data_IF_907506777157
#
_entry.id   IF_907506777157
#
_cell.length_a   1.000
_cell.length_b   1.000
_cell.length_c   1.000
_cell.angle_alpha   90.00
_cell.angle_beta   90.00
_cell.angle_gamma   90.00
#
_symmetry.space_group_name_H-M   'P 1'
#
loop_
_entity.id
_entity.type
_entity.pdbx_description
1 polymer ?
#
# COMPACT_ATOMS: atom_id res chain seq x y z
N UNK A 1 -46.74 -39.44 -9.71
CA UNK A 1 -46.50 -38.18 -8.35
C UNK A 1 -45.23 -37.74 -8.24
N UNK A 2 -45.50 -36.11 -9.06
CA UNK A 2 -44.45 -34.96 -9.20
C UNK A 2 -43.55 -34.50 -8.09
N UNK A 3 -42.44 -34.33 -7.80
CA UNK A 3 -41.61 -33.67 -6.92
C UNK A 3 -40.46 -32.93 -7.42
N UNK A 4 -40.31 -32.47 -8.79
CA UNK A 4 -38.62 -31.98 -8.90
C UNK A 4 -39.47 -30.24 -8.17
N UNK A 5 -37.78 -30.06 -6.88
CA UNK A 5 -38.16 -28.97 -6.14
C UNK A 5 -36.52 -27.86 -6.72
N UNK A 6 -37.26 -26.96 -7.40
CA UNK A 6 -36.50 -25.75 -7.66
C UNK A 6 -36.15 -24.85 -6.94
N UNK A 7 -34.92 -24.13 -7.34
CA UNK A 7 -34.33 -22.81 -6.88
C UNK A 7 -34.91 -22.02 -6.01
N UNK A 8 -34.63 -21.65 -5.06
CA UNK A 8 -34.21 -20.35 -3.93
C UNK A 8 -32.50 -19.79 -4.39
N UNK A 9 -32.17 -19.16 -5.15
CA UNK A 9 -32.18 -17.60 -5.25
C UNK A 9 -31.26 -16.77 -4.06
N UNK A 10 -29.48 -16.65 -4.67
CA UNK A 10 -28.70 -15.97 -4.66
C UNK A 10 -29.41 -14.43 -4.23
N UNK A 11 -29.12 -13.98 -3.20
CA UNK A 11 -29.68 -12.29 -2.91
C UNK A 11 -28.54 -11.76 -3.94
N UNK A 12 -28.61 -11.01 -5.19
CA UNK A 12 -28.14 -10.17 -5.89
C UNK A 12 -28.45 -9.37 -5.15
N UNK A 13 -27.26 -8.44 -4.53
CA UNK A 13 -27.35 -7.06 -3.70
C UNK A 13 -27.26 -6.40 -4.63
N UNK A 14 -27.30 -5.26 -6.07
CA UNK A 14 -27.09 -4.52 -6.17
C UNK A 14 -28.04 -3.94 -5.77
N UNK A 15 -27.27 -2.71 -5.22
CA UNK A 15 -27.98 -1.28 -4.73
C UNK A 15 -26.30 -0.25 -4.92
N UNK A 16 -26.90 0.41 -5.41
CA UNK A 16 -25.53 1.87 -5.53
C UNK A 16 -26.53 2.59 -4.27
N UNK A 17 -25.35 2.86 -3.20
CA UNK A 17 -25.60 3.75 -2.49
C UNK A 17 -24.58 5.08 -2.39
N UNK A 18 -25.20 5.87 -3.11
CA UNK A 18 -24.70 7.09 -3.12
C UNK A 18 -25.15 7.83 -1.35
N UNK A 19 -24.17 8.18 -0.49
CA UNK A 19 -24.41 8.13 0.72
C UNK A 19 -24.32 9.77 1.00
N UNK A 20 -25.32 10.38 0.87
CA UNK A 20 -25.58 12.13 1.21
C UNK A 20 -25.22 11.89 3.05
N UNK A 21 -23.95 12.29 3.48
CA UNK A 21 -23.90 12.41 5.19
C UNK A 21 -24.72 13.60 5.52
N UNK A 22 -25.84 12.80 6.96
CA UNK A 22 -26.50 13.50 7.54
C UNK A 22 -25.95 13.07 8.92
N UNK A 23 -24.84 14.25 9.70
CA UNK A 23 -24.13 13.80 11.07
C UNK A 23 -23.18 14.69 11.14
N UNK A 24 -23.67 15.91 11.93
CA UNK A 24 -22.80 16.98 12.84
C UNK A 24 -21.23 16.63 13.18
N UNK A 25 -21.44 16.07 13.61
CA UNK A 25 -20.13 15.66 14.86
C UNK A 25 -19.42 15.12 14.24
N UNK A 26 -19.60 14.05 13.06
CA UNK A 26 -18.91 13.84 12.18
C UNK A 26 -18.51 14.34 10.99
N UNK A 27 -18.80 15.41 10.67
CA UNK A 27 -18.57 16.49 10.02
C UNK A 27 -17.35 17.11 10.04
N UNK A 28 -16.39 17.26 11.11
CA UNK A 28 -15.68 18.10 11.03
C UNK A 28 -13.94 17.31 10.87
N UNK A 29 -14.19 16.11 11.86
CA UNK A 29 -12.87 15.11 11.87
C UNK A 29 -12.51 14.51 10.43
N UNK A 30 -13.65 14.36 9.38
CA UNK A 30 -13.60 13.63 8.02
C UNK A 30 -13.93 15.33 7.05
N UNK A 31 -13.99 16.45 7.53
CA UNK A 31 -13.70 17.44 6.43
C UNK A 31 -11.97 17.69 6.20
N UNK A 32 -11.13 17.49 7.93
CA UNK A 32 -9.68 18.26 7.18
C UNK A 32 -9.53 17.11 7.29
N UNK A 33 -9.60 15.54 6.84
CA UNK A 33 -8.96 14.70 6.48
C UNK A 33 -9.90 14.74 4.92
N UNK A 34 -10.79 14.88 4.48
CA UNK A 34 -11.20 15.28 3.16
C UNK A 34 -10.33 16.52 2.70
N UNK A 35 -9.83 17.57 2.70
CA UNK A 35 -9.08 18.40 2.61
C UNK A 35 -8.14 18.02 2.57
N UNK A 36 -7.40 16.91 3.33
CA UNK A 36 -5.70 16.69 3.31
C UNK A 36 -5.70 15.33 1.73
N UNK A 37 -7.06 14.72 1.67
CA UNK A 37 -7.23 13.57 0.66
C UNK A 37 -7.04 14.56 -0.65
N UNK A 38 -7.50 15.91 -0.93
CA UNK A 38 -7.56 16.73 -1.51
C UNK A 38 -8.84 16.19 -2.83
N UNK A 39 -9.75 17.27 -2.97
CA UNK A 39 -10.63 17.58 -3.92
C UNK A 39 -10.50 16.98 -5.08
N UNK A 40 -11.13 15.32 -5.20
CA UNK A 40 -11.02 14.20 -6.09
C UNK A 40 -11.85 13.36 -5.79
N UNK A 41 -13.23 13.42 -5.69
CA UNK A 41 -14.32 12.63 -5.86
C UNK A 41 -14.58 12.36 -7.78
N UNK A 42 -13.25 12.30 -8.54
CA UNK A 42 -13.34 12.25 -9.79
C UNK A 42 -13.70 10.77 -10.04
N UNK A 43 -14.83 9.83 -10.24
CA UNK A 43 -15.28 9.50 -10.93
C UNK A 43 -14.45 7.98 -11.03
N UNK A 44 -13.88 7.46 -10.00
CA UNK A 44 -13.04 5.99 -9.80
C UNK A 44 -13.86 5.40 -9.37
N UNK A 45 -14.44 4.51 -9.91
CA UNK A 45 -15.76 3.18 -9.29
C UNK A 45 -14.72 2.86 -8.04
N UNK A 46 -15.18 2.77 -7.29
CA UNK A 46 -15.43 2.45 -5.38
C UNK A 46 -15.00 1.05 -6.10
N UNK A 47 -13.46 0.13 -5.31
CA UNK A 47 -13.57 -1.40 -6.04
C UNK A 47 -14.75 -2.03 -4.79
N UNK A 48 -15.27 -2.97 -5.62
CA UNK A 48 -15.90 -3.89 -4.97
C UNK A 48 -15.48 -5.45 -4.59
N UNK A 49 -14.37 -5.43 -4.48
CA UNK A 49 -13.55 -6.50 -4.19
C UNK A 49 -12.25 -6.20 -3.69
N UNK A 50 -11.79 -7.17 -2.74
CA UNK A 50 -10.21 -6.98 -2.56
C UNK A 50 -9.01 -7.02 -3.69
N UNK A 51 -9.78 -7.93 -4.79
CA UNK A 51 -8.86 -7.82 -5.88
C UNK A 51 -8.62 -7.09 -7.06
N UNK A 52 -9.92 -6.11 -6.78
CA UNK A 52 -10.13 -4.90 -7.55
C UNK A 52 -9.35 -3.89 -7.00
N UNK A 53 -9.47 -4.00 -5.75
CA UNK A 53 -8.50 -2.96 -5.16
C UNK A 53 -7.12 -2.74 -5.40
N UNK A 54 -6.58 -3.90 -4.89
CA UNK A 54 -5.31 -4.61 -5.31
C UNK A 54 -4.77 -4.08 -7.05
N UNK A 55 -5.77 -4.54 -8.11
CA UNK A 55 -5.88 -4.26 -9.22
C UNK A 55 -5.84 -2.56 -9.54
N UNK A 56 -6.50 -1.79 -9.01
CA UNK A 56 -6.49 0.01 -9.07
C UNK A 56 -4.92 0.52 -8.44
N UNK A 57 -4.50 -0.35 -7.60
CA UNK A 57 -3.75 0.23 -6.71
C UNK A 57 -2.52 -0.08 -7.46
N UNK A 58 -2.32 -1.30 -8.10
CA UNK A 58 -1.40 -1.53 -9.19
C UNK A 58 -0.96 -0.78 -10.41
N UNK A 59 -2.47 -0.62 -10.77
CA UNK A 59 -2.36 0.61 -11.98
C UNK A 59 -2.22 1.63 -11.55
N UNK A 60 -2.71 2.34 -10.42
CA UNK A 60 -2.40 3.82 -10.27
C UNK A 60 -0.94 3.82 -10.28
N UNK A 61 -0.14 2.77 -8.96
CA UNK A 61 1.37 3.04 -8.55
C UNK A 61 1.87 3.19 -10.00
N UNK A 62 1.90 1.75 -11.35
CA UNK A 62 2.33 1.72 -12.37
C UNK A 62 2.51 3.38 -13.37
N UNK A 63 1.02 4.12 -13.68
CA UNK A 63 0.80 5.09 -13.84
C UNK A 63 1.64 5.95 -13.29
N UNK A 64 1.66 5.96 -12.18
CA UNK A 64 3.06 7.49 -11.50
C UNK A 64 4.11 6.92 -12.06
N UNK A 65 4.98 5.82 -11.76
CA UNK A 65 6.27 5.44 -12.68
C UNK A 65 6.31 5.76 -14.04
N UNK A 66 5.44 5.58 -14.45
CA UNK A 66 5.66 5.92 -16.28
C UNK A 66 5.73 7.36 -16.39
N UNK A 67 4.66 8.14 -15.95
CA UNK A 67 5.05 9.39 -15.74
C UNK A 67 6.24 10.02 -14.96
N UNK A 68 6.65 9.31 -14.60
CA UNK A 68 8.33 9.57 -14.44
C UNK A 68 8.56 10.11 -12.97
N UNK A 69 6.99 9.59 -11.87
CA UNK A 69 7.04 9.83 -10.32
C UNK A 69 7.94 9.12 -9.65
N UNK A 70 8.86 9.70 -8.91
CA UNK A 70 10.02 8.34 -8.13
C UNK A 70 9.56 8.41 -6.52
N UNK A 71 8.61 9.29 -5.86
CA UNK A 71 8.43 9.33 -4.70
C UNK A 71 6.91 8.96 -4.23
N UNK A 72 6.54 7.90 -3.96
CA UNK A 72 4.84 7.67 -4.11
C UNK A 72 4.93 6.87 -2.81
N UNK A 73 3.13 7.12 -2.67
CA UNK A 73 2.36 6.24 -1.59
C UNK A 73 1.18 5.13 -1.79
N UNK A 74 1.18 4.10 -1.31
CA UNK A 74 0.37 3.61 -1.65
C UNK A 74 -0.69 2.87 -0.66
N UNK A 75 -1.68 3.31 -0.51
CA UNK A 75 -2.84 3.24 0.73
C UNK A 75 -3.81 2.83 1.09
N UNK A 76 -4.42 1.77 1.25
CA UNK A 76 -5.04 0.19 1.47
C UNK A 76 -5.97 -0.14 2.73
N UNK A 77 -6.36 1.36 3.10
CA UNK A 77 -6.88 1.27 4.35
C UNK A 77 -8.25 0.05 4.64
N UNK A 78 -8.16 -0.93 4.52
CA UNK A 78 -9.29 -2.28 4.64
C UNK A 78 -9.25 -2.92 5.86
N UNK A 79 -10.43 -3.45 6.04
CA UNK A 79 -10.77 -4.30 7.34
C UNK A 79 -8.84 -5.66 6.41
N UNK A 80 -8.31 -5.46 8.22
CA UNK A 80 -7.28 -6.62 7.83
C UNK A 80 -5.70 -5.88 7.72
N UNK A 81 -5.90 -5.00 6.86
CA UNK A 81 -4.83 -4.03 6.43
C UNK A 81 -4.54 -2.70 7.51
N UNK A 82 -5.78 -2.31 8.05
CA UNK A 82 -5.75 -1.02 8.79
C UNK A 82 -5.31 -1.66 10.10
N UNK A 83 -4.04 -1.07 10.31
CA UNK A 83 -3.22 -0.98 11.77
C UNK A 83 -4.31 -0.84 13.17
N UNK A 84 -4.89 1.05 12.54
CA UNK A 84 -5.81 1.38 13.79
C UNK A 84 -7.04 0.84 14.15
N UNK A 85 -7.33 -0.28 13.24
CA UNK A 85 -8.74 -1.01 14.22
C UNK A 85 -8.45 -2.46 14.02
N UNK A 86 -6.79 -2.80 14.28
CA UNK A 86 -6.17 -3.94 14.52
C UNK A 86 -6.79 -4.40 15.80
N UNK A 87 -7.10 -3.76 16.78
CA UNK A 87 -8.18 -4.29 18.27
C UNK A 87 -9.19 -4.69 18.03
N UNK A 88 -9.43 -4.32 16.96
CA UNK A 88 -11.59 -4.81 16.85
C UNK A 88 -11.18 -6.13 15.67
N UNK A 89 -9.85 -5.66 14.53
CA UNK A 89 -10.17 -6.84 13.37
C UNK A 89 -9.04 -6.94 13.11
N UNK A 90 -8.32 -8.15 13.22
CA UNK A 90 -6.90 -8.48 13.26
C UNK A 90 -6.45 -8.41 12.37
N UNK A 91 -4.84 -8.17 12.19
CA UNK A 91 -4.22 -7.94 11.51
C UNK A 91 -3.72 -8.95 10.25
N UNK A 92 -4.06 -8.80 9.01
CA UNK A 92 -3.55 -10.49 8.36
C UNK A 92 -2.45 -10.06 7.36
N UNK A 93 -1.54 -10.61 8.29
CA UNK A 93 -0.26 -10.13 7.30
C UNK A 93 -0.61 -11.05 6.02
N UNK A 94 -1.04 -12.14 5.58
CA UNK A 94 -1.20 -12.93 4.43
C UNK A 94 -1.41 -12.10 3.44
N UNK A 95 -2.83 -11.36 4.16
CA UNK A 95 -3.00 -10.11 2.79
C UNK A 95 -1.93 -9.08 2.71
N UNK A 96 -1.42 -8.80 3.74
CA UNK A 96 -0.43 -7.16 3.22
C UNK A 96 0.91 -8.20 2.04
N UNK A 97 1.22 -9.42 2.17
CA UNK A 97 1.85 -10.47 1.44
C UNK A 97 1.73 -10.41 -0.08
N UNK A 98 0.25 -10.40 0.21
CA UNK A 98 -0.11 -11.01 -1.41
C UNK A 98 -0.27 -9.80 -2.22
N UNK A 99 -0.56 -8.28 -1.51
CA UNK A 99 -0.62 -6.88 -2.03
C UNK A 99 0.59 -6.58 -2.25
N UNK A 100 1.30 -6.92 -1.13
CA UNK A 100 2.97 -6.22 -1.71
C UNK A 100 3.50 -7.36 -3.39
N UNK A 101 3.26 -8.37 -2.98
CA UNK A 101 4.00 -9.04 -3.89
C UNK A 101 3.09 -8.83 -5.30
N UNK A 102 2.02 -8.77 -5.44
CA UNK A 102 1.10 -8.64 -6.60
C UNK A 102 1.74 -6.99 -6.98
N UNK A 103 1.99 -5.95 -6.24
CA UNK A 103 2.31 -4.66 -6.49
C UNK A 103 4.05 -4.90 -7.20
N UNK A 104 4.57 -5.57 -6.42
CA UNK A 104 6.24 -5.77 -7.08
C UNK A 104 6.16 -6.41 -8.55
N UNK A 105 5.06 -7.63 -8.87
CA UNK A 105 5.36 -8.15 -10.10
C UNK A 105 4.12 -7.22 -10.91
N UNK A 106 3.72 -6.39 -10.61
CA UNK A 106 3.19 -5.37 -11.59
C UNK A 106 3.93 -4.14 -12.12
N UNK A 107 4.45 -3.70 -10.97
CA UNK A 107 5.97 -2.25 -11.07
C UNK A 107 7.16 -3.22 -12.19
N UNK A 108 7.57 -4.81 -11.93
CA UNK A 108 8.53 -5.12 -12.50
C UNK A 108 7.81 -5.54 -13.97
N UNK A 109 6.97 -5.95 -14.29
CA UNK A 109 6.63 -6.04 -15.28
C UNK A 109 6.29 -4.48 -16.22
N UNK A 110 5.84 -4.12 -15.91
CA UNK A 110 5.79 -2.39 -16.27
C UNK A 110 6.73 -1.87 -17.01
N UNK A 111 8.31 -2.40 -16.34
CA UNK A 111 9.42 -1.85 -15.79
C UNK A 111 10.39 -2.27 -17.35
N UNK A 112 9.81 -3.77 -17.44
CA UNK A 112 9.86 -4.54 -18.60
C UNK A 112 9.23 -4.61 -19.98
N UNK A 113 8.35 -3.79 -19.97
CA UNK A 113 7.44 -3.32 -20.81
C UNK A 113 7.74 -1.87 -21.80
N UNK A 114 8.65 -1.36 -20.78
CA UNK A 114 9.39 0.18 -20.86
C UNK A 114 10.41 -0.06 -21.75
N UNK A 115 10.94 -1.16 -21.42
CA UNK A 115 12.53 -1.89 -21.79
C UNK A 115 12.27 -1.80 -23.46
N UNK A 116 11.26 -2.56 -23.94
CA UNK A 116 11.33 -2.97 -25.37
C UNK A 116 11.98 -1.71 -26.56
N UNK A 117 11.69 -0.33 -25.75
CA UNK A 117 11.93 0.70 -26.81
C UNK A 117 13.56 1.36 -26.44
N UNK A 118 14.15 0.95 -25.18
CA UNK A 118 15.52 1.38 -25.04
C UNK A 118 16.24 0.66 -24.23
N UNK A 119 17.59 0.66 -24.89
CA UNK A 119 19.14 -0.68 -24.79
C UNK A 119 19.18 -0.58 -23.47
N UNK A 120 18.27 -0.08 -22.21
CA UNK A 120 18.64 -0.23 -20.74
C UNK A 120 17.52 0.19 -19.92
N UNK A 121 16.93 -0.96 -19.44
CA UNK A 121 16.83 -0.97 -17.98
C UNK A 121 16.07 -2.15 -17.27
N UNK A 122 16.49 -3.39 -17.37
CA UNK A 122 15.78 -4.19 -16.42
C UNK A 122 15.77 -3.79 -14.79
N UNK A 123 14.39 -3.24 -14.81
CA UNK A 123 14.69 -2.35 -13.44
C UNK A 123 14.28 -3.22 -12.38
N UNK A 124 15.20 -3.72 -11.25
CA UNK A 124 15.15 -4.48 -10.34
C UNK A 124 13.90 -3.97 -9.25
N UNK A 125 13.20 -5.11 -8.83
CA UNK A 125 11.85 -4.48 -7.95
C UNK A 125 12.56 -4.95 -6.45
N UNK A 126 13.01 -3.91 -5.16
CA UNK A 126 13.54 -4.35 -3.94
C UNK A 126 11.64 -4.56 -3.13
N UNK A 127 11.99 -5.41 -2.53
CA UNK A 127 10.64 -5.41 -1.36
C UNK A 127 11.02 -4.99 0.01
N UNK A 128 11.16 -3.75 0.56
CA UNK A 128 11.52 -3.62 1.89
C UNK A 128 11.06 -4.30 3.27
N UNK A 129 11.05 -4.88 4.19
CA UNK A 129 10.04 -5.66 5.09
C UNK A 129 10.77 -4.57 6.52
N UNK A 130 9.78 -4.06 7.32
CA UNK A 130 10.17 -3.56 8.43
C UNK A 130 11.34 -4.27 9.69
N UNK A 131 11.05 -5.24 9.33
CA UNK A 131 12.05 -6.62 10.20
C UNK A 131 12.54 -7.54 9.18
N UNK A 132 13.12 -8.33 9.96
CA UNK A 132 13.95 -9.43 9.14
C UNK A 132 12.98 -10.60 9.60
N UNK A 133 12.46 -11.29 10.59
CA UNK A 133 11.24 -11.86 10.49
C UNK A 133 10.29 -11.43 9.68
N UNK A 134 9.34 -10.30 9.56
CA UNK A 134 8.77 -10.18 8.48
C UNK A 134 8.86 -10.56 6.94
N UNK A 135 10.39 -9.90 6.85
CA UNK A 135 11.19 -10.78 5.48
C UNK A 135 11.12 -11.70 5.03
N UNK A 136 11.68 -12.67 6.00
CA UNK A 136 11.89 -14.13 5.93
C UNK A 136 10.52 -14.77 5.50
N UNK A 137 9.38 -14.56 6.69
CA UNK A 137 7.94 -14.97 6.69
C UNK A 137 7.34 -14.66 5.05
N UNK A 138 7.69 -13.51 4.53
CA UNK A 138 6.97 -12.76 2.98
C UNK A 138 8.20 -13.40 2.20
N UNK A 139 9.10 -14.07 2.07
CA UNK A 139 10.31 -14.54 1.47
C UNK A 139 9.70 -16.09 1.14
N UNK A 140 9.61 -16.55 2.81
CA UNK A 140 8.63 -18.21 2.21
C UNK A 140 7.33 -18.37 1.71
N UNK A 141 6.71 -17.65 2.39
CA UNK A 141 5.03 -17.75 1.46
C UNK A 141 5.68 -17.75 0.00
N UNK A 142 6.40 -16.21 -0.45
CA UNK A 142 6.43 -16.04 -2.18
C UNK A 142 7.11 -17.28 -2.52
N UNK A 143 7.98 -18.03 -2.01
CA UNK A 143 8.44 -19.52 -2.43
C UNK A 143 7.61 -20.63 -2.80
N UNK A 144 6.28 -20.57 -1.39
CA UNK A 144 5.36 -21.96 -1.79
C UNK A 144 4.07 -21.73 -2.61
N UNK A 145 3.63 -20.43 -2.46
CA UNK A 145 2.19 -19.51 -3.06
C UNK A 145 2.36 -18.58 -4.37
N UNK A 146 3.54 -17.89 -4.38
CA UNK A 146 3.68 -17.13 -5.32
C UNK A 146 5.24 -17.01 -5.62
N UNK A 147 5.70 -18.05 -6.35
CA UNK A 147 7.25 -18.34 -6.57
C UNK A 147 7.40 -17.08 -8.01
N UNK A 148 6.82 -17.07 -8.55
CA UNK A 148 6.96 -15.79 -9.44
C UNK A 148 7.50 -14.88 -9.04
N UNK A 149 7.18 -14.29 -7.78
CA UNK A 149 7.48 -13.01 -7.22
C UNK A 149 9.05 -13.05 -7.56
N UNK A 150 9.60 -14.23 -6.41
CA UNK A 150 10.98 -14.12 -6.40
C UNK A 150 11.78 -14.83 -7.62
N UNK A 151 10.83 -15.22 -9.02
CA UNK A 151 12.01 -15.38 -9.98
C UNK A 151 12.26 -14.68 -11.13
N UNK A 152 10.87 -13.32 -10.51
CA UNK A 152 10.87 -12.27 -11.75
C UNK A 152 11.63 -10.83 -11.21
N UNK A 153 13.55 -11.07 -10.81
CA UNK A 153 14.17 -10.36 -10.15
C UNK A 153 13.58 -9.10 -9.38
N UNK A 154 12.74 -10.10 -8.58
CA UNK A 154 11.94 -8.83 -6.79
C UNK A 154 13.10 -9.56 -5.91
N UNK A 155 13.70 -8.76 -4.87
CA UNK A 155 14.76 -9.61 -3.85
C UNK A 155 13.75 -8.66 -2.63
N UNK A 156 13.19 -9.35 -1.99
CA UNK A 156 13.18 -9.46 -0.33
C UNK A 156 14.10 -9.05 0.47
N UNK A 157 14.00 -8.12 1.06
CA UNK A 157 14.86 -8.21 2.71
C UNK A 157 14.26 -6.80 3.12
N UNK A 158 15.39 -6.92 4.27
CA UNK A 158 14.55 -5.66 5.66
C UNK A 158 14.98 -4.28 4.58
N UNK A 159 14.20 -2.96 5.44
CA UNK A 159 14.62 -1.82 5.08
C UNK A 159 15.60 -1.44 6.09
N UNK A 160 16.59 -1.81 6.36
CA UNK A 160 17.91 -1.29 6.18
C UNK A 160 19.04 -0.71 5.87
N UNK A 161 19.81 0.27 5.95
CA UNK A 161 20.19 0.94 4.69
C UNK A 161 21.59 -0.18 4.53
N UNK A 162 22.41 -0.45 5.43
CA UNK A 162 23.22 -1.33 5.48
C UNK A 162 22.60 -2.38 4.47
N UNK A 163 21.86 -3.27 4.79
CA UNK A 163 21.34 -4.42 4.02
C UNK A 163 20.87 -4.08 2.54
N UNK A 164 20.16 -3.15 2.22
CA UNK A 164 20.10 -2.37 1.18
C UNK A 164 21.20 -2.21 0.25
N UNK A 165 22.16 -1.57 0.87
CA UNK A 165 23.45 -1.22 0.07
C UNK A 165 24.16 -2.66 -0.18
N UNK A 166 24.32 -3.72 0.44
CA UNK A 166 25.05 -4.61 0.88
C UNK A 166 24.68 -5.10 -0.89
N UNK A 167 23.43 -5.75 -0.82
CA UNK A 167 22.49 -6.17 -1.86
C UNK A 167 22.40 -5.56 -3.90
N UNK A 168 21.91 -4.15 -3.50
CA UNK A 168 22.38 -2.93 -4.38
C UNK A 168 23.48 -3.36 -4.89
N UNK A 169 24.89 -3.68 -4.15
CA UNK A 169 25.81 -3.72 -4.65
C UNK A 169 26.48 -5.18 -4.95
N UNK A 170 25.76 -6.09 -4.89
CA UNK A 170 25.66 -7.41 -5.54
C UNK A 170 25.40 -7.29 -6.62
N UNK A 171 24.48 -6.44 -7.33
CA UNK A 171 23.45 -6.52 -8.42
C UNK A 171 24.15 -4.97 -9.38
N UNK A 172 25.64 -4.90 -9.07
CA UNK A 172 25.59 -3.98 -9.64
C UNK A 172 25.22 -3.25 -11.30
N UNK A 173 25.24 -4.24 -11.53
CA UNK A 173 24.96 -3.80 -13.24
C UNK A 173 23.51 -3.77 -14.10
N UNK A 174 22.17 -4.52 -13.11
CA UNK A 174 20.74 -4.54 -12.85
C UNK A 174 20.55 -3.42 -12.40
N UNK A 175 21.13 -2.47 -11.43
CA UNK A 175 20.18 -1.86 -10.38
C UNK A 175 20.58 -0.31 -10.46
N UNK A 176 21.04 -0.13 -11.88
CA UNK A 176 21.33 1.95 -11.71
C UNK A 176 19.50 2.19 -12.16
N UNK A 177 18.31 1.30 -11.62
CA UNK A 177 17.47 2.13 -12.03
C UNK A 177 16.08 0.77 -11.38
N UNK A 178 16.24 0.80 -9.71
CA UNK A 178 15.00 -0.06 -8.87
C UNK A 178 14.19 0.82 -8.62
N UNK A 179 13.29 0.37 -8.34
CA UNK A 179 12.29 0.59 -7.70
C UNK A 179 11.63 -0.21 -6.18
N UNK A 180 12.07 0.71 -5.20
CA UNK A 180 12.00 -0.22 -3.53
C UNK A 180 10.65 0.30 -3.23
N UNK A 181 9.92 -0.48 -2.37
CA UNK A 181 9.13 -0.59 -1.94
C UNK A 181 9.39 -0.88 -0.71
N UNK A 182 9.09 0.09 -0.03
CA UNK A 182 8.86 0.07 1.66
C UNK A 182 7.30 -0.67 2.10
N UNK A 183 7.07 -1.83 3.21
CA UNK A 183 5.61 -2.77 2.95
C UNK A 183 5.86 -2.12 4.30
N UNK A 184 4.41 -1.86 4.93
CA UNK A 184 3.50 -1.13 6.31
C UNK A 184 5.12 -0.92 7.15
N UNK A 185 5.36 0.17 6.44
CA UNK A 185 6.61 0.86 7.56
C UNK A 185 5.95 1.42 8.93
N UNK A 186 5.98 1.35 10.18
CA UNK A 186 5.32 1.88 10.62
C UNK A 186 6.02 2.10 12.35
N UNK A 187 6.34 3.21 13.11
CA UNK A 187 6.70 3.79 14.00
C UNK A 187 6.43 3.33 15.47
N UNK A 188 6.99 2.10 15.67
CA UNK A 188 6.46 1.74 16.81
C UNK A 188 7.62 2.25 18.10
N UNK A 189 7.16 2.72 19.53
CA UNK A 189 8.15 2.69 20.46
C UNK A 189 9.45 1.99 20.73
N UNK A 190 9.88 2.96 20.78
CA UNK A 190 11.26 2.13 20.67
C UNK A 190 12.20 1.62 19.24
N UNK A 191 11.32 1.60 18.02
CA UNK A 191 11.85 1.27 16.96
C UNK A 191 11.56 1.86 15.74
N UNK A 192 11.73 3.22 15.83
CA UNK A 192 10.71 4.29 14.50
C UNK A 192 12.00 3.96 13.17
N UNK A 193 10.94 2.97 12.69
CA UNK A 193 11.28 2.86 11.13
C UNK A 193 11.65 4.10 10.16
N UNK A 194 10.99 5.32 10.28
CA UNK A 194 10.66 6.22 10.01
C UNK A 194 12.49 7.00 9.20
N UNK A 195 13.26 6.83 10.02
CA UNK A 195 14.70 7.17 10.40
C UNK A 195 15.50 6.48 9.30
N UNK A 196 15.03 4.59 9.31
CA UNK A 196 15.74 3.93 8.57
C UNK A 196 15.54 3.73 6.68
N UNK A 197 13.96 4.60 6.85
CA UNK A 197 13.46 5.23 5.42
C UNK A 197 13.98 6.10 5.20
N UNK A 198 14.25 7.33 5.72
CA UNK A 198 14.86 8.27 5.34
C UNK A 198 16.22 8.36 4.97
N UNK A 199 16.83 7.38 5.51
CA UNK A 199 18.60 7.31 5.18
C UNK A 199 18.72 6.33 4.02
N UNK A 200 17.60 5.38 3.84
CA UNK A 200 17.45 4.90 2.69
C UNK A 200 17.39 5.44 1.35
N UNK A 201 16.00 6.54 1.52
CA UNK A 201 16.05 7.07 0.49
C UNK A 201 17.17 8.02 0.29
N UNK A 202 17.53 8.58 1.38
CA UNK A 202 19.05 9.89 0.94
C UNK A 202 20.14 9.39 0.21
N UNK A 203 20.00 8.05 0.97
CA UNK A 203 21.35 7.27 0.09
C UNK A 203 21.56 6.66 -1.21
N UNK A 204 20.13 6.66 -1.85
CA UNK A 204 19.65 6.46 -3.26
C UNK A 204 19.12 7.17 -3.78
N UNK A 205 18.79 8.26 -3.84
CA UNK A 205 17.52 9.43 -4.63
C UNK A 205 17.47 8.84 -5.48
N UNK A 206 18.45 8.48 -6.66
CA UNK A 206 17.26 8.57 -7.82
C UNK A 206 16.79 7.22 -8.21
N UNK A 207 16.43 5.95 -7.04
CA UNK A 207 15.69 4.96 -7.41
C UNK A 207 14.19 5.54 -6.98
N UNK A 208 13.17 5.08 -7.87
CA UNK A 208 11.85 4.92 -7.03
C UNK A 208 11.44 4.58 -6.60
N UNK A 209 10.47 5.31 -4.87
CA UNK A 209 10.75 4.84 -4.08
C UNK A 209 9.27 4.84 -3.04
N UNK A 210 8.61 3.44 -3.19
CA UNK A 210 7.02 3.32 -2.54
C UNK A 210 6.75 2.96 -1.93
N UNK A 211 5.63 3.60 -0.74
CA UNK A 211 5.15 3.88 0.85
C UNK A 211 4.32 2.53 0.44
N UNK A 212 4.09 1.70 0.73
CA UNK A 212 2.89 0.71 0.98
C UNK A 212 2.35 0.48 2.12
N UNK A 213 1.25 1.38 2.66
CA UNK A 213 0.35 1.29 3.59
C UNK A 213 1.67 1.89 5.20
N UNK A 214 1.93 2.83 4.55
CA UNK A 214 2.90 4.02 5.83
C UNK A 214 1.77 3.69 6.91
N UNK A 215 2.72 3.91 8.57
CA UNK A 215 2.03 4.05 9.49
C UNK A 215 2.86 4.75 9.84
N UNK A 216 3.93 5.98 9.55
CA UNK A 216 4.85 6.78 9.84
C UNK A 216 3.95 8.11 10.78
N UNK A 217 3.44 8.30 10.18
CA UNK A 217 2.45 10.03 11.23
C UNK A 217 2.28 9.50 12.88
N UNK A 218 2.10 10.26 13.50
CA UNK A 218 1.47 10.63 14.74
C UNK A 218 0.59 9.61 15.09
N UNK A 219 0.89 8.73 16.09
CA UNK A 219 -0.50 7.98 16.58
C UNK A 219 -0.22 7.50 18.17
N UNK A 220 -1.35 7.06 18.76
CA UNK A 220 -1.17 6.96 20.24
C UNK A 220 0.25 5.96 20.58
N UNK A 221 0.58 5.46 19.62
CA UNK A 221 1.30 4.43 19.97
C UNK A 221 2.91 4.98 19.59
N UNK A 222 3.14 5.88 19.20
CA UNK A 222 4.08 6.96 18.73
C UNK A 222 4.66 7.44 20.14
N UNK A 223 6.05 7.50 20.34
CA UNK A 223 6.48 8.24 21.73
C UNK A 223 6.29 9.86 21.76
N UNK A 224 5.96 10.51 22.65
CA UNK A 224 6.11 12.01 22.48
C UNK A 224 7.16 12.27 22.03
N UNK A 225 7.10 13.26 20.55
CA UNK A 225 7.85 13.42 19.66
C UNK A 225 7.99 15.23 20.24
N UNK A 226 9.29 16.03 20.15
CA UNK A 226 9.40 17.24 20.05
C UNK A 226 8.73 17.49 18.42
N UNK A 227 8.20 18.91 18.85
CA UNK A 227 7.85 19.75 17.75
C UNK A 227 8.78 19.51 16.52
N UNK A 228 9.93 19.82 16.62
CA UNK A 228 10.79 20.02 15.66
C UNK A 228 11.02 18.46 14.74
N UNK A 229 10.97 17.25 15.42
CA UNK A 229 11.01 16.01 15.14
C UNK A 229 9.51 15.41 13.75
N UNK A 230 8.20 16.26 14.46
CA UNK A 230 7.35 16.09 13.86
C UNK A 230 7.36 16.82 12.88
N UNK A 231 7.12 18.29 12.97
CA UNK A 231 7.82 19.18 11.26
C UNK A 231 8.59 18.29 10.24
N UNK A 232 9.69 17.90 10.91
CA UNK A 232 10.88 17.08 10.06
C UNK A 232 9.96 15.66 9.65
N UNK A 233 9.39 15.07 9.77
CA UNK A 233 8.88 13.94 9.74
C UNK A 233 7.61 14.07 8.51
N UNK A 234 6.91 15.53 8.99
CA UNK A 234 5.71 15.43 7.66
C UNK A 234 6.78 15.96 6.43
N UNK A 235 7.80 17.41 6.71
CA UNK A 235 8.47 17.16 5.69
C UNK A 235 8.70 16.26 4.77
N UNK A 236 9.87 15.38 5.32
CA UNK A 236 9.55 13.93 4.70
C UNK A 236 8.85 13.03 3.61
N UNK A 237 7.68 13.11 4.58
CA UNK A 237 5.98 12.10 3.92
C UNK A 237 5.22 12.79 2.93
N UNK A 238 5.69 14.42 3.19
CA UNK A 238 4.88 15.83 1.99
C UNK A 238 5.82 15.55 1.01
N UNK A 239 7.31 14.60 0.54
CA UNK A 239 7.57 14.05 -0.66
C UNK A 239 7.62 13.16 -1.35
N UNK A 240 6.44 12.10 -0.75
CA UNK A 240 5.66 11.29 -1.29
C UNK A 240 3.98 11.46 -2.12
N UNK A 241 4.13 11.42 -3.33
CA UNK A 241 2.86 11.71 -3.70
C UNK A 241 1.88 10.19 -3.73
N UNK A 242 0.60 10.75 -3.71
CA UNK A 242 -0.38 9.34 -3.26
C UNK A 242 -0.67 9.14 -5.04
N UNK A 243 0.10 7.73 -4.98
CA UNK A 243 -0.63 7.03 -6.56
C UNK A 243 -1.79 6.67 -6.45
N UNK A 244 -1.95 5.73 -5.16
CA UNK A 244 -3.42 5.34 -4.62
C UNK A 244 -3.69 5.08 -3.09
N UNK A 245 -4.93 5.80 -3.38
CA UNK A 245 -5.69 5.60 -1.77
C UNK A 245 -7.01 5.18 -1.49
N UNK A 246 -6.95 3.77 -0.75
CA UNK A 246 -8.24 3.38 -0.81
C UNK A 246 -7.98 3.53 0.95
N UNK A 247 -9.68 4.63 1.42
CA UNK A 247 -10.18 3.71 3.02
C UNK A 247 -11.21 3.55 2.93
N UNK A 248 -11.41 1.78 3.31
CA UNK A 248 -12.96 2.08 3.72
C UNK A 248 -13.75 1.89 4.70
N UNK A 249 -14.63 3.09 4.61
CA UNK A 249 -15.37 3.57 5.84
C UNK A 249 -16.77 2.06 6.17
N UNK A 250 -16.54 1.42 7.35
CA UNK A 250 -17.14 0.33 8.06
C UNK A 250 -17.58 0.73 9.26
N UNK A 251 -19.03 -0.35 9.54
CA UNK A 251 -19.59 -0.62 10.92
C UNK A 251 -19.30 -1.69 11.36
N UNK A 252 -18.80 -2.27 12.69
CA UNK A 252 -18.55 -3.66 13.15
C UNK A 252 -19.78 -3.91 13.61
N UNK A 253 -20.33 -4.55 13.37
CA UNK A 253 -21.22 -5.79 14.08
C UNK A 253 -21.01 -6.32 14.99
N UNK A 254 -21.30 -5.81 16.49
CA UNK A 254 -21.72 -6.96 17.40
C UNK A 254 -22.87 -7.44 17.74
N UNK A 255 -22.45 -8.93 18.31
CA UNK A 255 -21.61 -9.62 19.14
C UNK A 255 -20.26 -10.05 17.54
N UNK A 256 -20.90 -10.39 17.12
CA UNK A 256 -19.69 -11.02 15.78
C UNK A 256 -18.70 -10.28 14.89
N UNK A 257 -18.17 -9.38 15.56
CA UNK A 257 -16.96 -8.60 15.26
C UNK A 257 -16.73 -8.65 13.60
N UNK A 258 -18.09 -8.56 13.12
CA UNK A 258 -17.57 -8.47 11.35
C UNK A 258 -17.47 -7.26 10.88
N UNK A 259 -16.47 -6.76 9.83
CA UNK A 259 -16.81 -5.08 9.70
C UNK A 259 -18.14 -5.24 8.13
N UNK A 260 -18.61 -4.22 8.15
CA UNK A 260 -19.58 -3.89 7.29
C UNK A 260 -19.35 -3.08 6.46
N UNK A 261 -18.63 -2.88 5.33
CA UNK A 261 -18.50 -1.61 4.79
C UNK A 261 -19.71 -0.93 4.07
N UNK A 262 -19.66 0.09 4.46
CA UNK A 262 -20.82 1.37 4.30
C UNK A 262 -20.64 2.19 3.38
N UNK A 263 -19.19 2.78 3.30
CA UNK A 263 -18.76 3.61 1.97
C UNK A 263 -17.17 3.15 1.30
N UNK A 264 -16.44 3.28 0.95
CA UNK A 264 -14.91 4.35 0.59
C UNK A 264 -14.89 5.45 -0.04
N UNK A 265 -13.45 5.69 0.95
CA UNK A 265 -12.77 6.87 0.20
C UNK A 265 -11.87 6.43 -0.92
N UNK A 266 -11.81 7.08 -2.14
CA UNK A 266 -10.79 6.82 -3.03
C UNK A 266 -9.91 7.61 -3.91
N UNK A 267 -8.80 7.61 -3.90
CA UNK A 267 -7.95 8.35 -4.61
C UNK A 267 -7.57 7.86 -5.57
N UNK A 268 -6.85 7.85 -6.89
CA UNK A 268 -5.67 7.23 -7.37
C UNK A 268 -5.25 8.28 -8.64
N UNK A 269 -3.70 7.78 -8.78
CA UNK A 269 -3.23 8.53 -9.96
C UNK A 269 -3.91 8.54 -11.11
N UNK A 270 -3.73 9.88 -11.57
CA UNK A 270 -4.26 10.25 -13.19
C UNK A 270 -3.62 11.03 -13.99
N UNK A 271 -2.88 10.35 -15.41
CA UNK A 271 -2.21 10.96 -15.77
C UNK A 271 -2.59 12.25 -16.18
N UNK A 272 -1.81 13.81 -16.32
CA UNK A 272 -2.37 14.97 -16.68
C UNK A 272 -3.13 14.67 -18.39
#
# INVERSE_FOLDING_TARGET
VAGSKLRRGTPRLRERVCVRMSGRDNAKLFSEELESAGRSLAANRVPDSMDQAIGCACEGVCSALEAGERRLQCTLLVPGLNYVTENTIPYNETLLFDVSGQLALAARRRAALAGENSESTSRHVFLLFASAGTAASASQRYRLAAPDVLQDGITVTVAKAREFARLKTQMANEAAHCVCIVVAPKNLRGDPVIRDVEELVSNDPDAAWILLNPSLDEGPDTTALGIREIERRRAFLEQFDHAYYLRALYRIRRPSLVAIQTAALVRAFRKP
#
